data_IF_580546926462
#
_entry.id   IF_580546926462
#
_cell.length_a   1.000
_cell.length_b   1.000
_cell.length_c   1.000
_cell.angle_alpha   90.00
_cell.angle_beta   90.00
_cell.angle_gamma   90.00
#
_symmetry.space_group_name_H-M   'P 1'
#
loop_
_entity.id
_entity.type
_entity.pdbx_description
1 polymer ?
#
# COMPACT_ATOMS: atom_id res chain seq x y z
N UNK A 1 8.28 58.46 -6.64
CA UNK A 1 8.56 57.15 -6.90
C UNK A 1 9.84 56.48 -5.67
N UNK A 2 9.02 55.23 -6.25
CA UNK A 2 10.27 53.87 -4.70
C UNK A 2 10.15 52.81 -5.78
N UNK A 3 11.48 52.20 -6.14
CA UNK A 3 11.51 51.08 -6.72
C UNK A 3 11.57 49.63 -5.72
N UNK A 4 10.75 48.80 -6.13
CA UNK A 4 11.04 47.64 -5.35
C UNK A 4 12.19 46.45 -5.94
N UNK A 5 13.34 46.22 -5.04
CA UNK A 5 14.39 45.35 -5.61
C UNK A 5 13.56 43.71 -5.96
N UNK A 6 13.24 44.16 -7.59
CA UNK A 6 13.25 42.94 -8.45
C UNK A 6 14.27 41.18 -8.03
N UNK A 7 15.24 41.70 -7.50
CA UNK A 7 16.01 40.39 -6.92
C UNK A 7 15.58 39.13 -5.90
N UNK A 8 14.38 39.54 -4.91
CA UNK A 8 13.80 38.54 -4.37
C UNK A 8 12.86 37.76 -4.86
N UNK A 9 12.34 37.79 -6.01
CA UNK A 9 11.34 36.83 -6.67
C UNK A 9 11.81 35.65 -6.83
N UNK A 10 13.24 35.55 -7.51
CA UNK A 10 14.03 34.51 -8.39
C UNK A 10 14.37 33.53 -7.87
N UNK A 11 14.60 33.65 -6.02
CA UNK A 11 15.20 32.12 -5.54
C UNK A 11 13.88 31.55 -4.75
N UNK A 12 12.83 32.14 -4.85
CA UNK A 12 11.45 31.38 -3.83
C UNK A 12 10.62 30.29 -5.13
N UNK A 13 10.98 30.65 -6.22
CA UNK A 13 10.44 30.06 -7.79
C UNK A 13 11.63 28.90 -7.91
N UNK A 14 13.07 28.32 -7.37
CA UNK A 14 14.40 27.42 -7.32
C UNK A 14 13.69 26.54 -6.24
N UNK A 15 13.39 27.18 -5.14
CA UNK A 15 13.32 26.16 -3.75
C UNK A 15 12.36 25.56 -3.75
N UNK A 16 10.94 26.02 -4.55
CA UNK A 16 9.57 25.39 -4.62
C UNK A 16 8.89 23.96 -4.89
N UNK A 17 10.33 23.52 -6.01
CA UNK A 17 9.26 21.76 -6.61
C UNK A 17 10.45 20.91 -5.77
N UNK A 18 11.32 21.00 -5.14
CA UNK A 18 12.07 20.27 -4.03
C UNK A 18 11.34 19.73 -2.91
N UNK A 19 10.11 19.99 -2.72
CA UNK A 19 9.02 19.77 -1.53
C UNK A 19 7.94 19.26 -1.64
N UNK A 20 7.61 18.73 -2.88
CA UNK A 20 6.77 18.05 -3.14
C UNK A 20 6.86 16.77 -3.21
N UNK A 21 7.21 16.47 -1.89
CA UNK A 21 6.94 15.17 -1.50
C UNK A 21 5.19 14.33 -1.77
N UNK A 22 4.92 14.27 -3.08
CA UNK A 22 3.83 13.75 -3.48
C UNK A 22 3.62 12.21 -2.58
N UNK A 23 2.90 12.42 -1.64
CA UNK A 23 2.23 11.83 -0.47
C UNK A 23 1.16 10.60 -1.51
N UNK A 24 1.46 9.99 -2.38
CA UNK A 24 0.03 8.76 -2.91
C UNK A 24 -0.84 8.14 -1.69
N UNK A 25 -2.07 8.99 -2.41
CA UNK A 25 -2.66 8.52 -1.10
C UNK A 25 -3.25 7.05 -1.85
N UNK A 26 -4.08 6.41 -0.73
CA UNK A 26 -4.19 4.81 -1.04
C UNK A 26 -5.49 5.39 -2.12
N UNK A 27 -5.65 4.59 -3.29
CA UNK A 27 -6.72 4.60 -3.94
C UNK A 27 -8.19 4.19 -3.42
N UNK A 28 -9.34 4.74 -3.67
CA UNK A 28 -10.57 4.91 -3.42
C UNK A 28 -10.92 3.93 -3.47
N UNK A 29 -10.77 3.24 -4.40
CA UNK A 29 -10.80 1.18 -4.43
C UNK A 29 -10.77 0.42 -2.94
N UNK A 30 -9.30 1.16 -2.72
CA UNK A 30 -8.42 0.17 -1.46
C UNK A 30 -8.90 0.99 -0.29
N UNK A 31 -9.18 2.34 0.17
CA UNK A 31 -9.26 3.19 0.92
C UNK A 31 -10.09 2.34 2.25
N UNK A 32 -11.39 1.33 1.92
CA UNK A 32 -11.68 0.76 2.85
C UNK A 32 -11.55 -0.09 3.68
N UNK A 33 -10.44 -0.75 2.85
CA UNK A 33 -9.19 -2.03 3.58
C UNK A 33 -8.46 -1.52 4.64
N UNK A 34 -8.31 0.01 4.54
CA UNK A 34 -7.81 0.48 5.91
C UNK A 34 -8.64 1.35 7.35
N UNK A 35 -9.73 0.60 7.13
CA UNK A 35 -11.22 0.77 8.00
C UNK A 35 -11.71 -0.01 8.94
N UNK A 36 -12.12 0.20 10.14
CA UNK A 36 -12.39 -0.54 11.11
C UNK A 36 -12.54 -1.96 10.90
N UNK A 37 -12.99 -3.09 10.93
CA UNK A 37 -12.75 -4.36 11.25
C UNK A 37 -11.50 -4.76 10.33
N UNK A 38 -11.52 -3.93 9.24
CA UNK A 38 -10.75 -4.55 7.93
C UNK A 38 -9.20 -4.53 8.14
N UNK A 39 -9.20 -3.72 9.42
CA UNK A 39 -7.28 -3.11 9.57
C UNK A 39 -7.25 -4.89 10.55
N UNK A 40 -8.06 -5.28 11.17
CA UNK A 40 -7.29 -6.49 11.97
C UNK A 40 -6.97 -7.04 11.67
N UNK A 41 -5.80 -8.01 12.33
CA UNK A 41 -4.86 -9.16 11.69
C UNK A 41 -5.55 -10.26 11.57
N UNK A 42 -5.48 -10.93 10.00
CA UNK A 42 -6.45 -11.76 9.68
C UNK A 42 -5.78 -13.17 9.56
N UNK A 43 -6.18 -14.10 10.24
CA UNK A 43 -5.55 -15.21 10.25
C UNK A 43 -5.98 -16.51 9.28
N UNK A 44 -5.08 -16.48 8.18
CA UNK A 44 -5.41 -16.39 7.04
C UNK A 44 -4.70 -16.50 5.50
N UNK A 45 -3.76 -15.86 5.61
CA UNK A 45 -2.94 -15.41 4.15
C UNK A 45 -1.83 -16.69 3.59
N UNK A 46 -2.71 -17.51 3.24
CA UNK A 46 -1.64 -18.81 2.32
C UNK A 46 -1.95 -18.54 0.81
N UNK A 47 -1.26 -19.27 0.75
CA UNK A 47 -1.48 -19.17 -1.14
C UNK A 47 -2.51 -20.54 -2.14
N UNK A 48 -3.08 -20.48 -1.08
CA UNK A 48 -4.51 -21.65 -1.50
C UNK A 48 -5.21 -20.56 -1.55
N UNK A 49 -5.72 -19.46 -0.14
CA UNK A 49 -6.58 -18.36 -0.35
C UNK A 49 -6.25 -17.63 -2.09
N UNK A 50 -5.18 -16.95 -2.18
CA UNK A 50 -4.72 -16.52 -3.22
C UNK A 50 -4.81 -17.10 -4.50
N UNK A 51 -4.88 -18.64 -4.60
CA UNK A 51 -5.32 -19.18 -6.07
C UNK A 51 -6.99 -19.06 -6.15
N UNK A 52 -7.86 -19.29 -4.70
CA UNK A 52 -9.09 -19.40 -4.67
C UNK A 52 -9.62 -17.77 -4.79
N UNK A 53 -9.26 -16.64 -5.08
CA UNK A 53 -9.78 -16.03 -5.22
C UNK A 53 -8.99 -15.46 -6.80
N UNK A 54 -8.46 -15.83 -7.13
CA UNK A 54 -8.07 -15.15 -8.54
C UNK A 54 -8.44 -16.42 -9.29
N UNK A 55 -9.05 -17.79 -9.06
CA UNK A 55 -9.96 -18.46 -9.52
C UNK A 55 -11.42 -17.84 -9.74
N UNK A 56 -11.97 -17.76 -9.04
CA UNK A 56 -13.38 -16.79 -9.13
C UNK A 56 -13.28 -15.65 -9.50
N UNK A 57 -12.57 -14.95 -9.89
CA UNK A 57 -12.26 -13.49 -10.81
C UNK A 57 -12.23 -14.00 -12.17
N UNK A 58 -11.54 -15.34 -12.47
CA UNK A 58 -11.45 -16.08 -13.90
C UNK A 58 -12.69 -16.70 -14.13
N UNK A 59 -13.17 -17.66 -13.44
CA UNK A 59 -14.89 -17.47 -13.68
C UNK A 59 -15.80 -17.13 -13.65
N UNK A 60 -15.79 -15.82 -13.47
CA UNK A 60 -16.95 -14.87 -13.44
C UNK A 60 -16.34 -13.81 -14.19
N UNK A 61 -15.44 -13.95 -14.88
CA UNK A 61 -15.30 -12.40 -15.95
C UNK A 61 -15.03 -13.60 -17.46
N UNK A 62 -15.89 -14.34 -17.85
CA UNK A 62 -15.59 -15.72 -19.06
C UNK A 62 -15.04 -15.52 -20.56
N UNK A 63 -15.12 -13.97 -20.83
CA UNK A 63 -15.01 -13.25 -21.78
C UNK A 63 -14.31 -12.23 -22.49
N UNK A 64 -13.52 -11.73 -21.27
CA UNK A 64 -12.67 -10.13 -21.64
C UNK A 64 -11.55 -10.31 -21.14
N UNK A 65 -10.60 -10.92 -20.77
CA UNK A 65 -8.84 -10.91 -20.05
C UNK A 65 -8.41 -12.53 -20.68
N UNK A 66 -7.30 -12.21 -21.22
CA UNK A 66 -6.41 -12.81 -21.29
C UNK A 66 -5.67 -13.07 -20.01
N UNK A 67 -5.54 -13.94 -19.17
CA UNK A 67 -4.47 -14.45 -18.00
C UNK A 67 -3.48 -13.35 -17.74
N UNK A 68 -2.34 -13.44 -18.80
CA UNK A 68 -1.28 -11.79 -19.09
C UNK A 68 -1.90 -10.81 -18.32
N UNK A 69 -3.40 -10.57 -19.20
CA UNK A 69 -3.96 -8.83 -18.84
C UNK A 69 -4.59 -9.06 -17.75
N UNK A 70 -5.19 -10.31 -17.31
CA UNK A 70 -5.63 -10.16 -15.57
C UNK A 70 -4.63 -10.06 -14.50
N UNK A 71 -3.47 -10.88 -14.83
CA UNK A 71 -1.82 -10.83 -13.98
C UNK A 71 -1.26 -9.22 -13.81
N UNK A 72 -1.54 -8.56 -15.07
CA UNK A 72 -1.09 -7.07 -15.09
C UNK A 72 -2.41 -6.14 -14.09
N UNK A 73 -3.46 -6.52 -14.40
CA UNK A 73 -4.44 -5.83 -13.92
C UNK A 73 -4.97 -5.90 -12.09
N UNK A 74 -4.41 -7.14 -11.92
CA UNK A 74 -4.21 -7.51 -10.57
C UNK A 74 -3.05 -6.22 -9.87
N UNK A 75 -2.23 -6.51 -10.49
CA UNK A 75 -0.65 -5.74 -10.10
C UNK A 75 -1.05 -4.36 -10.06
N UNK A 76 -2.04 -3.11 -10.88
CA UNK A 76 -2.06 -2.03 -10.95
C UNK A 76 -3.31 -1.74 -10.48
N UNK A 77 -4.20 -2.16 -9.96
CA UNK A 77 -5.31 -2.13 -9.09
C UNK A 77 -5.34 -2.54 -7.43
N UNK A 78 -4.95 -3.79 -7.69
CA UNK A 78 -4.96 -4.53 -6.37
C UNK A 78 -3.60 -4.62 -5.21
N UNK A 79 -2.47 -4.22 -5.99
CA UNK A 79 -1.17 -4.39 -5.70
C UNK A 79 -0.79 -2.66 -4.90
N UNK A 80 -0.17 -2.49 -3.50
CA UNK A 80 0.32 -1.12 -2.91
C UNK A 80 1.26 -1.92 -2.28
N UNK A 81 2.31 -1.32 -2.54
CA UNK A 81 3.50 -1.85 -1.70
C UNK A 81 4.13 -0.56 -0.89
N UNK A 82 4.40 -0.79 0.32
CA UNK A 82 4.41 0.43 1.09
C UNK A 82 3.93 1.49 2.11
N UNK A 83 2.50 0.72 2.27
CA UNK A 83 1.39 1.10 2.78
C UNK A 83 1.70 0.68 4.38
N UNK A 84 2.40 2.20 5.40
CA UNK A 84 2.50 2.63 6.50
C UNK A 84 1.12 2.83 7.92
N UNK A 85 1.01 2.53 8.92
CA UNK A 85 0.20 3.27 9.62
C UNK A 85 1.26 4.36 10.24
N UNK A 86 0.63 5.45 10.25
CA UNK A 86 0.95 6.91 11.01
C UNK A 86 0.90 6.75 12.71
N UNK A 87 1.86 7.08 13.11
CA UNK A 87 1.75 6.73 14.86
C UNK A 87 1.33 8.08 15.23
N UNK A 88 0.10 7.61 16.36
CA UNK A 88 -0.52 9.19 17.48
C UNK A 88 -1.93 9.26 16.36
N UNK A 89 -2.16 8.67 15.13
CA UNK A 89 -3.42 8.95 14.23
C UNK A 89 -4.43 8.06 14.51
N UNK A 90 -5.43 8.30 15.05
CA UNK A 90 -6.76 7.54 15.55
C UNK A 90 -7.47 7.16 14.29
N UNK A 91 -7.70 6.14 13.80
CA UNK A 91 -8.98 6.45 12.32
C UNK A 91 -10.27 6.98 12.91
N UNK A 92 -11.02 8.18 11.80
CA UNK A 92 -12.21 8.51 12.26
C UNK A 92 -12.94 8.35 10.66
N UNK A 93 -14.05 8.94 11.24
CA UNK A 93 -14.95 9.15 9.33
C UNK A 93 -14.49 9.67 8.62
N UNK A 94 -13.48 10.55 8.62
CA UNK A 94 -13.28 11.66 7.11
C UNK A 94 -11.24 11.07 6.86
N UNK A 95 -10.85 9.98 7.88
CA UNK A 95 -9.38 9.92 8.41
C UNK A 95 -9.39 8.74 8.58
N UNK A 96 -7.95 7.85 7.76
CA UNK A 96 -7.69 6.98 8.08
C UNK A 96 -6.07 6.85 8.50
N UNK A 97 -5.61 6.09 9.58
CA UNK A 97 -4.05 6.27 10.00
C UNK A 97 -2.98 5.77 8.92
N UNK A 98 -3.50 5.13 7.76
CA UNK A 98 -2.66 4.45 6.74
C UNK A 98 -2.28 5.18 5.50
N UNK A 99 -0.97 5.19 4.78
CA UNK A 99 -0.93 6.61 3.95
C UNK A 99 0.23 5.05 3.17
N UNK A 100 0.31 5.71 1.94
CA UNK A 100 2.19 5.04 1.00
C UNK A 100 3.18 6.38 1.30
N UNK A 101 3.99 5.78 2.17
CA UNK A 101 4.81 6.31 3.22
C UNK A 101 5.68 5.30 3.22
N UNK A 102 5.59 3.95 2.89
CA UNK A 102 6.96 3.43 3.15
C UNK A 102 8.00 3.22 2.31
N UNK A 103 8.83 2.55 2.35
CA UNK A 103 10.18 2.61 2.09
C UNK A 103 10.23 1.86 0.90
N UNK A 104 8.68 1.31 0.91
CA UNK A 104 8.74 0.46 -0.86
C UNK A 104 7.77 1.29 -1.62
N UNK A 105 7.25 2.51 -1.29
CA UNK A 105 6.69 3.05 -2.07
C UNK A 105 7.65 2.88 -3.63
N UNK A 106 8.91 3.78 -3.31
CA UNK A 106 9.38 3.91 -4.69
C UNK A 106 9.68 2.92 -5.75
N UNK A 107 10.26 1.84 -4.76
CA UNK A 107 10.32 0.38 -5.97
C UNK A 107 8.79 0.01 -6.97
N UNK A 108 7.72 0.06 -5.48
CA UNK A 108 6.47 0.23 -6.48
C UNK A 108 6.22 0.85 -7.32
N UNK A 109 6.42 2.19 -7.67
CA UNK A 109 5.99 2.52 -8.11
C UNK A 109 6.69 2.76 -9.80
N UNK A 110 8.13 2.87 -9.63
CA UNK A 110 8.83 2.41 -10.46
C UNK A 110 8.87 0.78 -11.80
N UNK A 111 8.23 -0.24 -10.82
CA UNK A 111 7.91 -1.54 -11.21
C UNK A 111 6.33 -1.43 -11.78
N UNK A 112 5.23 -0.70 -11.39
CA UNK A 112 4.00 -0.03 -12.11
C UNK A 112 4.37 0.65 -13.62
N UNK A 113 5.47 1.43 -13.30
CA UNK A 113 5.55 2.23 -14.93
C UNK A 113 6.29 1.04 -15.89
N UNK A 114 6.87 -0.44 -15.10
CA UNK A 114 7.13 -1.00 -16.48
C UNK A 114 6.55 -1.89 -16.86
N UNK A 115 5.40 -2.39 -16.09
CA UNK A 115 4.16 -2.92 -16.01
C UNK A 115 3.60 -2.28 -16.78
N UNK A 116 3.69 -2.72 -18.38
CA UNK A 116 3.16 -1.98 -19.67
C UNK A 116 1.41 -1.88 -19.63
N UNK A 117 1.15 -0.17 -19.82
CA UNK A 117 -0.67 -0.03 -19.43
C UNK A 117 -1.14 -1.31 -21.07
N UNK A 118 -1.86 -1.73 -19.74
CA UNK A 118 -2.45 -2.89 -20.97
C UNK A 118 -4.63 -2.30 -21.47
N UNK A 119 -4.75 -2.60 -22.64
CA UNK A 119 -6.27 -2.15 -23.50
C UNK A 119 -7.32 -2.88 -22.39
N UNK A 120 -7.76 -2.22 -21.07
CA UNK A 120 -9.09 -2.88 -20.58
C UNK A 120 -8.88 -2.76 -19.17
N UNK A 121 -9.73 -2.39 -18.34
CA UNK A 121 -9.62 -2.94 -17.03
C UNK A 121 -10.59 -3.85 -16.49
N UNK A 122 -10.34 -4.14 -15.22
CA UNK A 122 -11.47 -5.07 -14.18
C UNK A 122 -12.13 -4.42 -13.62
N UNK A 123 -12.89 -4.67 -13.19
CA UNK A 123 -13.87 -4.12 -12.15
C UNK A 123 -14.25 -5.18 -11.13
N UNK A 124 -13.21 -5.58 -10.18
CA UNK A 124 -13.14 -6.20 -8.72
C UNK A 124 -14.40 -6.71 -8.41
N UNK A 125 -14.83 -5.15 -7.91
CA UNK A 125 -16.20 -5.45 -7.15
C UNK A 125 -17.26 -6.15 -7.94
N UNK A 126 -17.42 -6.18 -9.26
CA UNK A 126 -18.78 -7.03 -9.50
C UNK A 126 -18.20 -8.17 -9.48
N UNK A 127 -17.14 -8.70 -8.88
CA UNK A 127 -16.46 -10.26 -8.76
C UNK A 127 -16.35 -10.79 -7.48
N UNK A 128 -15.72 -10.00 -6.51
CA UNK A 128 -15.11 -10.28 -5.53
C UNK A 128 -16.16 -9.08 -4.08
N UNK A 129 -16.61 -9.53 -3.14
CA UNK A 129 -17.01 -9.08 -2.04
C UNK A 129 -16.10 -7.73 -1.50
N UNK A 130 -15.98 -6.87 -1.00
CA UNK A 130 -15.01 -5.88 -0.39
C UNK A 130 -14.01 -6.86 0.63
N UNK A 131 -14.34 -7.60 1.29
CA UNK A 131 -14.05 -8.64 2.24
C UNK A 131 -12.76 -9.14 1.35
N UNK A 132 -13.02 -9.32 0.49
CA UNK A 132 -12.65 -10.66 -0.67
C UNK A 132 -11.07 -9.53 -1.32
N UNK A 133 -11.70 -8.20 -1.68
CA UNK A 133 -10.85 -7.52 -2.16
C UNK A 133 -9.78 -7.32 -1.29
N UNK A 134 -10.37 -7.01 -0.49
CA UNK A 134 -9.23 -6.43 0.75
C UNK A 134 -7.86 -7.49 1.08
N UNK A 135 -8.41 -8.60 1.26
CA UNK A 135 -7.63 -9.82 0.92
C UNK A 135 -6.63 -10.19 0.10
N UNK A 136 -7.30 -10.47 -0.75
CA UNK A 136 -6.33 -10.13 -2.38
C UNK A 136 -5.51 -8.84 -2.42
N UNK A 137 -5.67 -7.99 -1.53
CA UNK A 137 -4.88 -6.86 -1.77
C UNK A 137 -4.02 -7.21 -0.76
N UNK A 138 -3.99 -7.44 0.93
CA UNK A 138 -3.51 -7.69 1.14
C UNK A 138 -2.18 -8.94 0.80
N UNK A 139 -2.84 -9.86 -0.03
CA UNK A 139 -1.99 -11.40 -0.66
C UNK A 139 -0.88 -10.78 -1.07
N UNK A 140 -1.26 -9.42 -2.27
CA UNK A 140 -0.38 -9.05 -3.23
C UNK A 140 0.32 -8.32 -2.51
N UNK A 141 0.62 -7.60 -1.73
CA UNK A 141 1.06 -6.41 -1.45
C UNK A 141 1.81 -6.52 -0.39
N UNK A 142 2.89 -5.57 -0.32
CA UNK A 142 3.59 -5.89 0.62
C UNK A 142 3.52 -4.69 1.70
N UNK A 143 2.57 -4.55 3.38
CA UNK A 143 2.69 -3.55 4.12
C UNK A 143 3.38 -3.87 5.55
N UNK A 144 3.82 -2.75 6.13
CA UNK A 144 4.49 -2.93 7.81
C UNK A 144 4.23 -1.53 8.00
N UNK A 145 3.91 -2.13 9.38
CA UNK A 145 3.39 -1.72 10.40
C UNK A 145 4.87 -1.65 11.22
N UNK A 146 5.65 -0.51 11.53
CA UNK A 146 6.78 -0.12 11.78
C UNK A 146 6.91 -0.04 13.04
N UNK A 147 5.63 0.25 14.06
CA UNK A 147 5.64 0.55 15.85
C UNK A 147 5.53 -0.96 15.68
N UNK A 148 6.50 -0.63 17.11
CA UNK A 148 6.53 -2.28 18.11
C UNK A 148 5.11 -2.91 18.50
N UNK A 149 4.94 -3.63 18.85
CA UNK A 149 3.38 -4.60 18.96
C UNK A 149 4.14 -4.51 20.44
N UNK A 150 4.20 -3.68 21.31
CA UNK A 150 3.93 -3.49 22.66
C UNK A 150 5.01 -5.01 23.41
N UNK A 151 3.99 -5.90 24.10
CA UNK A 151 4.24 -6.89 24.57
C UNK A 151 4.39 -8.30 23.94
N UNK A 152 5.29 -7.76 22.98
CA UNK A 152 5.86 -9.35 22.52
C UNK A 152 5.76 -10.53 22.44
N UNK A 153 6.25 -10.75 23.84
CA UNK A 153 6.56 -11.54 24.87
C UNK A 153 5.00 -12.49 25.25
N UNK A 154 3.75 -11.54 25.64
CA UNK A 154 3.24 -12.45 25.50
C UNK A 154 1.96 -12.81 24.63
N UNK A 155 1.93 -12.49 23.22
CA UNK A 155 0.67 -12.50 22.38
C UNK A 155 1.59 -13.36 20.84
N UNK A 156 2.67 -13.64 21.19
CA UNK A 156 3.40 -14.56 20.07
C UNK A 156 3.67 -15.81 21.17
N UNK A 157 3.03 -17.13 20.64
CA UNK A 157 3.26 -18.45 21.25
C UNK A 157 4.63 -18.44 20.84
N UNK A 158 5.66 -18.57 21.88
CA UNK A 158 7.17 -18.36 21.48
C UNK A 158 7.65 -19.72 20.82
N UNK A 159 7.59 -20.00 19.91
CA UNK A 159 8.43 -21.03 19.04
C UNK A 159 8.72 -21.02 17.70
N UNK A 160 9.34 -20.21 17.38
CA UNK A 160 9.82 -19.35 16.03
C UNK A 160 11.23 -17.90 16.25
N UNK A 161 12.43 -18.63 16.92
CA UNK A 161 13.09 -18.14 16.70
C UNK A 161 13.77 -17.00 18.22
N UNK A 162 14.32 -17.72 19.00
CA UNK A 162 15.32 -16.87 20.07
C UNK A 162 16.87 -16.50 18.62
N UNK A 163 16.84 -15.66 18.19
CA UNK A 163 18.25 -15.23 17.89
C UNK A 163 18.09 -13.08 17.67
N UNK A 164 18.24 -12.60 18.71
CA UNK A 164 18.87 -10.99 18.38
C UNK A 164 18.51 -10.06 17.61
N UNK A 165 18.73 -9.03 18.40
CA UNK A 165 18.18 -7.15 18.16
C UNK A 165 16.91 -7.06 18.42
N UNK A 166 16.43 -6.12 18.59
CA UNK A 166 14.81 -5.62 18.38
C UNK A 166 14.53 -4.84 17.54
N UNK A 167 15.92 -3.98 16.53
CA UNK A 167 15.48 -3.43 16.08
C UNK A 167 15.16 -4.00 14.53
N UNK A 168 14.21 -3.26 14.35
CA UNK A 168 13.94 -4.05 12.23
C UNK A 168 15.27 -3.37 11.29
N UNK A 169 15.70 -4.05 10.54
CA UNK A 169 17.21 -3.83 10.20
C UNK A 169 17.57 -3.24 9.37
N UNK A 170 16.01 -2.79 8.42
CA UNK A 170 16.21 -1.68 7.97
C UNK A 170 15.88 -0.31 8.15
N UNK A 171 15.88 0.03 9.78
CA UNK A 171 15.85 1.29 10.46
C UNK A 171 17.27 1.66 10.22
N UNK A 172 17.78 2.34 9.26
CA UNK A 172 19.11 2.93 9.14
C UNK A 172 19.26 3.86 10.61
N UNK A 173 19.60 4.01 11.58
CA UNK A 173 19.89 5.73 12.18
C UNK A 173 20.73 6.33 11.04
N UNK A 174 20.15 7.52 10.85
CA UNK A 174 20.38 8.48 9.94
C UNK A 174 20.93 9.21 11.27
N UNK A 175 22.71 9.69 11.06
CA UNK A 175 23.42 10.48 12.46
C UNK A 175 24.12 11.54 11.36
#
# INVERSE_FOLDING_TARGET
MGTLPKKAISWFLILLPLLLVEAYNIPPELIHCYRGNMTLPSVGFNQQLLLELIRKVERLNPTTLDMRMLSVELMHRLRIDGIEKAPGLQETELLTPYSTRGIMVPKYKLLLQFVSNIPGSVEFERFLSPLEICLLHRLLSSSVEPYQRGDERAVCPGTLGEDRNPQAPWVTQNK
#
